data_IF_024089601285
#
_entry.id   IF_024089601285
#
_cell.length_a   1.000
_cell.length_b   1.000
_cell.length_c   1.000
_cell.angle_alpha   90.00
_cell.angle_beta   90.00
_cell.angle_gamma   90.00
#
_symmetry.space_group_name_H-M   'P 1'
#
loop_
_entity.id
_entity.type
_entity.pdbx_description
1 polymer ?
#
# COMPACT_ATOMS: atom_id res chain seq x y z
N UNK A 1 -20.57 -37.25 -1.33
CA UNK A 1 -20.40 -35.64 -1.72
C UNK A 1 -19.20 -35.87 -0.92
N UNK A 2 -17.76 -35.58 -1.78
CA UNK A 2 -16.59 -35.47 -0.73
C UNK A 2 -16.04 -34.64 -0.52
N UNK A 3 -16.20 -34.23 0.71
CA UNK A 3 -14.64 -32.47 0.57
C UNK A 3 -13.44 -32.65 0.86
N UNK A 4 -12.87 -32.53 -0.23
CA UNK A 4 -11.45 -32.13 -0.61
C UNK A 4 -10.80 -31.34 0.66
N UNK A 5 -10.50 -32.00 2.06
CA UNK A 5 -9.43 -31.91 2.92
C UNK A 5 -7.98 -31.82 2.42
N UNK A 6 -7.63 -30.59 2.12
CA UNK A 6 -5.91 -30.14 1.42
C UNK A 6 -5.65 -29.94 3.23
N UNK A 7 -4.88 -31.28 3.22
CA UNK A 7 -4.29 -30.80 4.85
C UNK A 7 -2.45 -30.74 4.29
N UNK A 8 -1.59 -30.20 5.13
CA UNK A 8 -0.33 -30.22 4.90
C UNK A 8 0.31 -30.43 6.52
N UNK A 9 0.92 -31.54 6.20
CA UNK A 9 1.47 -32.09 8.11
C UNK A 9 2.28 -30.86 8.22
N UNK A 10 2.37 -30.55 9.25
CA UNK A 10 3.76 -29.95 10.45
C UNK A 10 3.27 -30.41 11.71
N UNK A 11 4.21 -31.37 12.53
CA UNK A 11 3.80 -32.05 13.45
C UNK A 11 4.38 -30.84 14.36
N UNK A 12 3.51 -30.12 14.86
CA UNK A 12 4.04 -29.06 16.14
C UNK A 12 3.58 -29.40 17.11
N UNK A 13 4.02 -29.54 18.50
CA UNK A 13 3.95 -29.91 19.74
C UNK A 13 2.69 -28.89 20.22
N UNK A 14 1.88 -29.64 20.90
CA UNK A 14 0.91 -28.34 21.31
C UNK A 14 1.62 -27.23 22.34
N UNK A 15 0.23 -26.12 21.81
CA UNK A 15 0.66 -25.25 23.04
C UNK A 15 -0.80 -24.30 22.78
N UNK A 16 -2.04 -25.13 23.21
CA UNK A 16 -3.12 -24.60 23.12
C UNK A 16 -3.08 -22.61 24.45
N UNK A 17 -2.34 -22.07 23.23
CA UNK A 17 -2.73 -20.67 24.28
C UNK A 17 -3.03 -19.80 23.16
N UNK A 18 -4.70 -19.15 23.94
CA UNK A 18 -4.62 -17.55 23.13
C UNK A 18 -3.85 -16.78 23.97
N UNK A 19 -2.51 -16.87 22.87
CA UNK A 19 -1.23 -15.74 22.89
C UNK A 19 -2.58 -14.39 22.80
N UNK A 20 -2.64 -14.10 23.31
CA UNK A 20 -2.94 -12.28 23.66
C UNK A 20 -1.14 -11.84 23.12
N UNK A 21 -1.34 -11.28 21.70
CA UNK A 21 0.22 -11.04 21.03
C UNK A 21 0.64 -9.87 22.07
N UNK A 22 0.23 -9.57 23.01
CA UNK A 22 0.61 -8.38 23.81
C UNK A 22 0.80 -8.64 25.26
N UNK A 23 2.24 -9.11 26.43
CA UNK A 23 1.82 -8.42 27.00
C UNK A 23 1.38 -7.19 27.74
N UNK A 24 0.56 -7.34 28.82
CA UNK A 24 0.26 -5.94 29.73
C UNK A 24 0.79 -5.56 30.39
N UNK A 25 2.27 -6.41 30.66
CA UNK A 25 3.53 -6.05 31.77
C UNK A 25 4.79 -5.17 30.81
N UNK A 26 5.03 -4.34 31.63
CA UNK A 26 6.13 -3.32 31.18
C UNK A 26 7.15 -3.95 31.53
N UNK A 27 8.18 -4.78 30.20
CA UNK A 27 9.00 -5.85 30.37
C UNK A 27 9.96 -5.18 31.43
N UNK A 28 10.02 -4.23 32.10
CA UNK A 28 10.69 -3.95 33.27
C UNK A 28 9.78 -4.38 34.39
N UNK A 29 8.95 -4.55 34.50
CA UNK A 29 7.95 -4.96 35.85
C UNK A 29 8.01 -6.37 35.83
N UNK A 30 8.65 -7.42 34.07
CA UNK A 30 8.93 -8.49 33.96
C UNK A 30 10.19 -8.64 34.55
N UNK A 31 11.17 -8.11 35.20
CA UNK A 31 12.46 -7.90 35.27
C UNK A 31 13.35 -7.97 34.22
N UNK A 32 12.23 -7.93 32.95
CA UNK A 32 13.71 -7.95 31.90
C UNK A 32 14.43 -6.59 31.79
N UNK A 33 15.58 -6.22 31.70
CA UNK A 33 16.25 -5.24 31.42
C UNK A 33 15.64 -4.54 30.34
N UNK A 34 15.39 -3.32 30.09
CA UNK A 34 14.56 -2.61 29.75
C UNK A 34 15.95 -1.33 29.14
N UNK A 35 16.37 -1.72 27.53
CA UNK A 35 17.21 -1.04 26.74
C UNK A 35 16.37 0.81 27.52
N UNK A 36 17.26 1.81 27.42
CA UNK A 36 16.49 3.41 27.55
C UNK A 36 16.75 3.45 26.02
N UNK A 37 15.84 3.13 25.08
CA UNK A 37 15.89 3.74 23.89
C UNK A 37 15.60 5.27 23.77
N UNK A 38 16.47 5.98 23.04
CA UNK A 38 16.52 6.89 22.40
C UNK A 38 14.92 7.81 22.16
N UNK A 39 14.44 8.82 22.34
CA UNK A 39 13.00 9.77 21.93
C UNK A 39 12.92 9.24 20.70
N UNK A 40 13.80 9.34 19.91
CA UNK A 40 13.85 9.22 18.13
C UNK A 40 13.31 7.38 18.20
N UNK A 41 13.95 6.44 18.85
CA UNK A 41 13.33 4.99 19.03
C UNK A 41 12.37 4.30 19.58
N UNK A 42 11.69 5.41 20.19
CA UNK A 42 10.25 4.85 21.03
C UNK A 42 9.19 5.79 20.92
N UNK A 43 7.69 5.56 20.05
CA UNK A 43 7.14 6.91 20.09
C UNK A 43 6.74 7.19 21.37
N UNK A 44 6.46 8.52 21.27
CA UNK A 44 5.88 9.49 22.29
C UNK A 44 4.69 9.34 22.47
N UNK A 45 3.77 9.07 23.84
CA UNK A 45 3.15 8.75 24.13
C UNK A 45 1.84 9.43 23.56
N UNK A 46 1.52 10.91 23.16
CA UNK A 46 1.43 11.14 22.51
C UNK A 46 0.75 11.28 20.89
N UNK A 47 1.74 10.48 20.18
CA UNK A 47 2.25 10.37 18.69
C UNK A 47 0.82 9.14 18.60
N UNK A 48 1.05 8.13 19.85
CA UNK A 48 -0.11 7.00 20.21
C UNK A 48 -1.67 7.16 20.30
N UNK A 49 -1.74 8.57 21.20
CA UNK A 49 -3.43 8.95 21.85
C UNK A 49 -3.85 9.34 20.55
N UNK A 50 -3.49 9.63 19.14
CA UNK A 50 -4.45 10.12 18.31
C UNK A 50 -4.79 9.29 17.65
N UNK A 51 -4.58 7.83 17.85
CA UNK A 51 -4.91 6.66 16.90
C UNK A 51 -6.29 6.09 17.92
N UNK A 52 -7.31 6.02 16.30
CA UNK A 52 -8.42 5.37 16.72
C UNK A 52 -8.61 4.37 17.65
N UNK A 53 -9.61 3.93 18.63
CA UNK A 53 -8.79 3.05 19.62
C UNK A 53 -7.77 2.77 20.23
N UNK A 54 -6.70 3.38 20.09
CA UNK A 54 -5.90 3.62 21.01
C UNK A 54 -6.76 3.48 22.05
N UNK A 55 -5.77 2.78 23.33
CA UNK A 55 -6.18 3.18 24.53
C UNK A 55 -6.72 4.22 25.14
N UNK A 56 -7.51 4.17 25.87
CA UNK A 56 -8.30 5.21 26.81
C UNK A 56 -7.01 5.72 27.57
N UNK A 57 -6.87 6.40 28.57
CA UNK A 57 -6.27 6.92 29.12
C UNK A 57 -6.33 5.64 30.68
N UNK A 58 -7.25 5.03 30.45
CA UNK A 58 -7.01 3.76 31.20
C UNK A 58 -6.09 2.43 31.07
N UNK A 59 -5.57 2.48 29.83
CA UNK A 59 -4.59 1.50 29.54
C UNK A 59 -5.19 -0.04 29.05
N UNK A 60 -6.36 0.40 28.52
CA UNK A 60 -6.99 -1.09 27.83
C UNK A 60 -6.57 -2.06 26.65
N UNK A 61 -5.56 -1.20 25.84
CA UNK A 61 -5.28 -2.03 24.47
C UNK A 61 -3.65 -1.71 24.49
N UNK A 62 -2.70 -2.88 24.80
CA UNK A 62 -1.45 -2.85 24.12
C UNK A 62 -1.34 -1.91 22.74
N UNK A 63 0.30 -1.03 22.69
CA UNK A 63 0.44 -0.58 21.49
C UNK A 63 1.57 -1.30 20.62
N UNK A 64 1.24 -1.75 19.29
CA UNK A 64 1.80 -2.33 18.94
C UNK A 64 3.88 -2.06 18.74
N UNK A 65 4.62 -2.21 19.34
CA UNK A 65 6.40 -2.23 19.57
C UNK A 65 7.02 -2.31 18.16
N UNK A 66 6.64 -3.69 17.40
CA UNK A 66 7.25 -4.45 16.66
C UNK A 66 6.54 -4.95 15.61
N UNK A 67 5.32 -3.74 14.90
CA UNK A 67 4.67 -4.33 13.69
C UNK A 67 5.61 -3.44 12.72
N UNK A 68 5.45 -3.96 11.26
CA UNK A 68 6.04 -3.47 10.29
C UNK A 68 5.82 -1.93 9.96
N UNK A 69 4.76 -1.62 10.41
CA UNK A 69 4.50 0.22 9.83
C UNK A 69 4.51 1.59 11.37
N UNK A 70 5.15 0.59 12.58
CA UNK A 70 6.28 1.43 14.06
C UNK A 70 6.65 2.54 13.40
N UNK A 71 7.24 2.68 12.51
CA UNK A 71 7.90 3.76 11.81
C UNK A 71 7.06 4.82 11.05
N UNK A 72 5.61 4.43 10.67
CA UNK A 72 5.06 5.68 10.29
C UNK A 72 4.50 6.35 11.66
N UNK A 73 4.18 5.94 13.26
CA UNK A 73 4.37 6.27 13.99
C UNK A 73 5.22 7.34 14.73
N UNK A 74 6.45 6.88 14.02
CA UNK A 74 7.60 7.80 14.59
C UNK A 74 7.43 9.27 14.07
N UNK A 75 7.37 8.81 12.41
CA UNK A 75 7.52 9.66 11.81
C UNK A 75 6.19 10.97 11.60
N UNK A 76 5.33 10.83 13.02
CA UNK A 76 3.80 11.71 13.35
C UNK A 76 4.61 13.38 12.72
N UNK A 77 4.13 14.17 12.88
CA UNK A 77 4.26 15.52 12.83
C UNK A 77 5.00 16.12 11.64
N UNK A 78 4.87 17.37 11.44
CA UNK A 78 5.48 18.24 10.74
C UNK A 78 7.17 18.17 10.35
N UNK A 79 7.31 17.46 11.46
CA UNK A 79 9.15 17.50 11.19
C UNK A 79 9.28 15.88 10.41
N UNK A 80 9.49 15.92 9.48
CA UNK A 80 9.83 14.95 8.81
C UNK A 80 11.06 13.97 8.88
N UNK A 81 10.82 12.84 9.60
CA UNK A 81 12.16 11.81 10.00
C UNK A 81 12.15 11.58 8.61
N UNK A 82 13.91 11.46 8.23
CA UNK A 82 14.67 10.82 7.19
C UNK A 82 14.29 8.99 7.22
N UNK A 83 13.62 8.88 8.55
CA UNK A 83 13.77 7.07 8.89
C UNK A 83 12.50 6.61 8.74
N UNK A 84 11.36 7.65 8.48
CA UNK A 84 10.07 6.94 8.70
C UNK A 84 9.10 5.94 8.07
N UNK A 85 10.07 4.77 7.13
CA UNK A 85 10.16 3.97 6.32
C UNK A 85 9.30 2.59 6.48
N UNK A 86 7.94 1.89 6.17
CA UNK A 86 7.79 0.25 5.97
C UNK A 86 7.59 0.04 4.46
N UNK A 87 7.83 -1.24 5.45
CA UNK A 87 7.79 -2.46 4.20
C UNK A 87 6.37 -3.03 4.27
N UNK A 88 5.92 -2.87 3.31
CA UNK A 88 4.17 -3.36 2.99
C UNK A 88 4.59 -4.18 2.16
N UNK A 89 5.75 -4.54 0.60
CA UNK A 89 5.26 -5.63 -0.40
C UNK A 89 4.28 -5.16 -1.28
N UNK A 90 5.01 -5.22 -2.42
CA UNK A 90 6.27 -5.00 -3.10
C UNK A 90 7.07 -3.73 -2.80
N UNK A 91 6.40 -2.82 -2.07
CA UNK A 91 6.57 -1.29 -2.24
C UNK A 91 7.34 -1.05 -0.43
N UNK A 92 8.36 -0.86 -1.15
CA UNK A 92 8.87 0.64 0.72
C UNK A 92 8.07 1.71 0.39
N UNK A 93 7.85 1.92 1.48
CA UNK A 93 6.92 3.16 2.14
C UNK A 93 7.16 4.34 2.57
N UNK A 94 7.29 5.07 2.21
CA UNK A 94 7.47 6.41 3.29
C UNK A 94 6.73 7.09 3.08
N UNK A 95 6.09 7.96 4.36
CA UNK A 95 4.59 9.03 4.69
C UNK A 95 5.56 10.76 3.69
N UNK A 96 5.25 10.48 3.02
CA UNK A 96 5.78 12.37 2.52
C UNK A 96 4.91 13.27 3.39
N UNK A 97 5.23 14.46 3.34
CA UNK A 97 4.59 15.84 3.85
C UNK A 97 3.13 15.83 3.40
N UNK A 98 2.56 15.50 2.62
CA UNK A 98 1.05 15.88 1.80
C UNK A 98 1.15 14.30 0.97
N UNK A 99 1.30 13.24 1.57
CA UNK A 99 0.87 12.08 0.91
C UNK A 99 1.85 10.60 1.48
N UNK A 100 1.57 9.43 0.51
CA UNK A 100 2.57 8.16 0.67
C UNK A 100 3.34 8.29 -0.72
N UNK A 101 4.42 8.32 -0.76
CA UNK A 101 5.42 7.41 -1.30
C UNK A 101 5.56 6.08 -1.46
N UNK A 102 6.30 5.72 -2.60
CA UNK A 102 6.73 4.25 -2.64
C UNK A 102 7.65 4.21 -3.44
N UNK A 103 8.33 3.30 -3.40
CA UNK A 103 9.59 2.75 -3.86
C UNK A 103 9.40 0.89 -4.26
N UNK A 104 9.89 0.53 -5.18
CA UNK A 104 10.62 -0.82 -5.26
C UNK A 104 11.91 -1.20 -4.82
N UNK A 105 11.88 -1.77 -4.02
CA UNK A 105 13.27 -2.08 -3.86
C UNK A 105 14.09 -2.89 -4.18
N UNK A 106 15.32 -3.00 -4.38
CA UNK A 106 16.14 -3.78 -5.30
C UNK A 106 17.08 -4.28 -4.30
N UNK A 107 17.55 -6.00 -4.76
CA UNK A 107 18.40 -6.39 -3.65
C UNK A 107 20.03 -5.75 -3.97
N UNK A 108 20.44 -5.85 -3.21
CA UNK A 108 22.28 -5.45 -3.37
C UNK A 108 22.60 -6.53 -2.65
N UNK A 109 23.53 -7.62 -3.28
CA UNK A 109 24.50 -8.96 -2.21
C UNK A 109 25.77 -8.41 -2.25
N UNK A 110 26.41 -8.59 -1.22
CA UNK A 110 28.14 -8.42 -1.31
C UNK A 110 28.15 -9.77 -0.61
N UNK A 111 29.31 -9.87 0.08
CA UNK A 111 30.13 -11.83 0.03
C UNK A 111 29.22 -12.04 1.42
N UNK A 112 28.86 -11.07 2.31
CA UNK A 112 28.61 -11.46 3.68
C UNK A 112 27.35 -10.21 4.09
N UNK A 113 26.49 -10.13 3.15
CA UNK A 113 25.56 -9.20 3.71
C UNK A 113 24.05 -9.44 2.39
N UNK A 114 23.35 -9.66 2.51
CA UNK A 114 22.27 -9.46 1.30
C UNK A 114 21.62 -8.26 2.02
N UNK A 115 21.02 -6.75 1.46
CA UNK A 115 19.98 -5.88 1.88
C UNK A 115 18.78 -5.49 0.88
N UNK A 116 18.24 -4.98 1.19
CA UNK A 116 17.29 -4.59 0.39
C UNK A 116 17.86 -2.97 0.20
N UNK A 117 17.85 -2.12 -0.73
CA UNK A 117 18.66 -1.20 -1.11
C UNK A 117 17.48 -0.32 -1.78
N UNK A 118 17.11 0.86 -1.80
CA UNK A 118 16.06 1.60 -2.34
C UNK A 118 16.92 3.05 -2.46
N UNK A 119 16.65 3.84 -3.61
CA UNK A 119 16.90 5.63 -3.73
C UNK A 119 16.17 6.24 -3.29
N UNK A 120 15.78 7.00 -1.79
CA UNK A 120 14.35 7.75 -1.58
C UNK A 120 14.75 8.90 -2.55
N UNK A 121 15.73 9.27 -2.89
CA UNK A 121 15.94 10.84 -3.61
C UNK A 121 15.34 10.58 -5.28
N UNK A 122 15.13 9.45 -5.73
CA UNK A 122 15.03 9.39 -7.63
C UNK A 122 13.62 8.24 -7.02
N UNK A 123 13.96 7.23 -6.61
CA UNK A 123 13.31 6.09 -6.62
C UNK A 123 11.46 5.71 -7.00
N UNK A 124 11.43 7.03 -5.94
CA UNK A 124 9.98 6.94 -5.31
C UNK A 124 9.25 8.03 -6.27
N UNK A 125 7.98 7.64 -6.08
CA UNK A 125 6.38 8.16 -6.53
C UNK A 125 5.81 8.43 -4.89
N UNK A 126 4.55 9.60 -5.59
CA UNK A 126 4.26 9.92 -4.20
C UNK A 126 2.91 10.51 -4.83
N UNK A 127 1.80 9.37 -4.45
CA UNK A 127 0.17 9.90 -4.13
C UNK A 127 -0.01 11.07 -3.16
N UNK A 128 -0.46 11.86 -3.19
CA UNK A 128 -0.83 12.54 -2.37
C UNK A 128 -1.91 14.04 -2.13
N UNK A 129 -2.10 14.70 -1.57
CA UNK A 129 -3.50 16.06 -1.62
C UNK A 129 -2.69 17.14 -1.80
N UNK A 130 -2.28 18.54 -2.66
CA UNK A 130 -1.85 19.76 -2.09
C UNK A 130 -2.24 20.87 -1.42
N UNK A 131 -3.78 20.81 -1.00
CA UNK A 131 -4.44 20.80 0.10
C UNK A 131 -4.71 20.51 1.57
N UNK A 132 -3.27 19.44 1.75
CA UNK A 132 -3.67 19.43 3.17
C UNK A 132 -2.31 19.81 4.26
N UNK A 133 -2.31 19.79 5.62
CA UNK A 133 -0.91 20.34 6.44
C UNK A 133 -0.46 19.13 6.18
N UNK A 134 0.90 19.36 6.24
CA UNK A 134 2.28 18.88 6.46
C UNK A 134 2.05 17.74 7.31
N UNK A 135 2.59 16.69 7.19
CA UNK A 135 2.61 15.83 8.16
C UNK A 135 1.17 14.89 8.18
N UNK A 136 1.30 13.64 8.34
CA UNK A 136 0.48 12.23 9.02
C UNK A 136 0.14 12.08 10.29
N UNK A 137 -0.98 11.63 10.55
CA UNK A 137 -1.05 10.45 11.64
C UNK A 137 -2.10 9.23 11.32
N UNK A 138 -1.37 8.17 12.12
CA UNK A 138 -1.96 7.26 12.17
C UNK A 138 -3.02 6.73 12.82
N UNK A 139 -4.26 6.84 11.86
CA UNK A 139 -5.43 6.52 12.35
C UNK A 139 -6.09 5.15 12.79
N UNK A 140 -5.41 4.12 12.03
CA UNK A 140 -6.12 2.31 12.72
C UNK A 140 -5.04 1.93 12.13
N UNK A 141 -5.24 0.62 12.47
CA UNK A 141 -4.39 -0.60 12.03
C UNK A 141 -4.63 -1.89 12.60
N UNK A 142 -4.20 -2.66 12.11
CA UNK A 142 -4.27 -4.01 12.59
C UNK A 142 -2.74 -5.40 12.32
N UNK A 143 -3.19 -6.42 12.17
CA UNK A 143 -1.96 -6.97 11.72
C UNK A 143 -1.11 -7.00 10.62
N UNK A 144 -1.84 -6.38 9.61
CA UNK A 144 -1.60 -6.61 8.25
C UNK A 144 -2.15 -4.87 7.59
N UNK A 145 -2.67 -4.10 7.99
CA UNK A 145 -2.58 -3.10 7.78
C UNK A 145 -2.67 -1.88 9.08
N UNK A 146 -2.13 -0.63 8.16
CA UNK A 146 -2.08 0.43 8.83
C UNK A 146 -3.14 1.45 8.05
N UNK A 147 -3.57 2.77 8.57
CA UNK A 147 -4.00 3.93 7.88
C UNK A 147 -3.61 5.18 8.36
N UNK A 148 -3.22 6.04 6.82
CA UNK A 148 -2.63 7.28 7.15
C UNK A 148 -3.65 8.16 6.82
N UNK A 149 -3.74 9.52 7.86
CA UNK A 149 -4.39 10.76 7.17
C UNK A 149 -3.59 11.65 7.41
N UNK A 150 -4.07 12.78 6.35
CA UNK A 150 -3.69 14.20 6.18
C UNK A 150 -4.86 14.85 6.36
N UNK A 151 -4.82 15.97 7.50
CA UNK A 151 -5.52 17.08 7.51
C UNK A 151 -5.91 18.17 6.50
N UNK A 152 -7.07 18.50 5.89
CA UNK A 152 -7.07 19.60 5.24
C UNK A 152 -6.64 21.23 5.38
N UNK A 153 -6.51 22.22 4.83
CA UNK A 153 -6.33 23.42 4.96
C UNK A 153 -6.96 24.28 4.96
N UNK A 154 -8.35 23.79 4.03
CA UNK A 154 -9.55 24.44 4.03
C UNK A 154 -10.26 24.62 5.33
N UNK A 155 -10.94 25.59 5.71
CA UNK A 155 -11.63 25.60 6.63
C UNK A 155 -12.76 24.96 6.45
N UNK A 156 -13.91 23.71 6.85
CA UNK A 156 -14.44 22.81 6.06
C UNK A 156 -15.36 24.09 5.30
N UNK A 157 -16.26 24.35 4.22
CA UNK A 157 -16.85 24.70 3.47
C UNK A 157 -18.63 23.85 3.67
N UNK A 158 -18.94 25.46 4.50
CA UNK A 158 -20.36 24.30 5.40
C UNK A 158 -21.16 24.57 4.04
N UNK A 159 -22.01 23.22 3.55
CA UNK A 159 -23.33 23.17 2.99
C UNK A 159 -23.45 21.89 3.48
N UNK A 160 -22.68 20.64 3.28
CA UNK A 160 -23.13 19.36 3.96
C UNK A 160 -22.49 19.04 5.34
N UNK A 161 -22.26 19.60 6.39
CA UNK A 161 -22.01 19.14 7.55
C UNK A 161 -23.23 18.62 8.15
N UNK A 162 -23.37 17.19 7.73
CA UNK A 162 -24.24 15.91 8.51
C UNK A 162 -23.22 15.95 9.92
N UNK A 163 -23.98 16.49 10.81
CA UNK A 163 -23.80 16.30 12.48
C UNK A 163 -22.52 15.01 12.73
N UNK A 164 -20.96 15.44 12.80
CA UNK A 164 -20.18 14.58 12.83
C UNK A 164 -18.95 14.54 11.75
N UNK A 165 -19.34 15.35 10.20
CA UNK A 165 -17.97 14.61 9.67
C UNK A 165 -16.96 15.64 9.91
N UNK A 166 -16.07 15.08 9.50
CA UNK A 166 -14.51 15.76 9.97
C UNK A 166 -14.35 16.38 8.71
N UNK A 167 -13.59 17.65 8.99
CA UNK A 167 -13.16 18.60 7.78
C UNK A 167 -12.26 17.49 6.76
N UNK A 168 -12.09 18.58 5.66
CA UNK A 168 -11.33 18.07 4.58
C UNK A 168 -10.31 17.28 4.81
N UNK A 169 -9.71 16.00 4.11
CA UNK A 169 -8.97 15.69 4.02
C UNK A 169 -8.25 14.04 3.59
N UNK A 170 -6.71 13.48 3.17
CA UNK A 170 -6.60 12.65 2.32
C UNK A 170 -6.20 11.70 3.34
N UNK A 171 -6.79 10.02 3.14
CA UNK A 171 -6.76 9.12 3.58
C UNK A 171 -6.00 7.64 2.67
N UNK A 172 -4.87 7.19 3.44
CA UNK A 172 -4.49 5.98 2.71
C UNK A 172 -4.26 4.95 3.21
N UNK A 173 -5.34 4.12 3.36
CA UNK A 173 -5.33 2.69 3.55
C UNK A 173 -4.14 1.84 3.27
N UNK A 174 -3.45 1.83 3.76
CA UNK A 174 -2.18 0.83 3.77
C UNK A 174 -2.44 -0.27 4.11
N UNK A 175 -2.19 -1.74 3.25
CA UNK A 175 -2.28 -2.78 3.46
C UNK A 175 -1.10 -4.14 3.07
N UNK A 176 -0.56 -4.54 3.72
CA UNK A 176 0.68 -5.72 3.47
C UNK A 176 0.19 -6.41 2.32
N UNK A 177 0.94 -6.56 1.14
CA UNK A 177 0.70 -7.12 0.09
C UNK A 177 -0.09 -6.43 -1.14
N UNK A 178 -0.55 -5.56 -0.48
CA UNK A 178 -1.41 -4.62 -1.73
C UNK A 178 -0.11 -4.06 -2.89
N UNK A 179 -0.73 -4.59 -4.13
CA UNK A 179 0.45 -4.25 -5.54
C UNK A 179 -0.22 -2.82 -5.83
N UNK A 180 -0.83 -2.00 -5.06
CA UNK A 180 -1.48 -0.27 -5.26
C UNK A 180 -1.20 0.55 -3.99
N UNK A 181 -0.74 1.33 -4.37
CA UNK A 181 -0.64 2.69 -3.34
C UNK A 181 -2.51 3.13 -3.46
N UNK A 182 -2.68 3.50 -2.77
CA UNK A 182 -4.41 3.86 -2.31
C UNK A 182 -4.67 5.27 -1.65
N UNK A 183 -5.48 6.22 -2.02
CA UNK A 183 -5.59 7.06 -1.32
C UNK A 183 -7.37 7.84 -1.34
N UNK A 184 -7.99 7.96 -0.68
CA UNK A 184 -8.96 8.32 -0.59
C UNK A 184 -9.10 9.55 -0.32
N UNK A 185 -9.79 10.75 -0.64
CA UNK A 185 -9.85 12.10 -0.96
C UNK A 185 -11.27 12.58 -0.25
N UNK A 186 -11.40 13.69 0.40
CA UNK A 186 -12.92 13.71 0.86
C UNK A 186 -12.55 16.02 0.99
N UNK A 187 -12.94 16.26 0.00
CA UNK A 187 -12.95 17.81 0.12
C UNK A 187 -11.10 18.09 -0.02
N UNK A 188 -10.14 17.22 -1.05
CA UNK A 188 -8.90 17.96 -1.37
C UNK A 188 -8.73 16.91 -2.43
N UNK A 189 -7.58 18.05 -2.74
CA UNK A 189 -7.13 18.20 -4.00
C UNK A 189 -5.80 17.34 -4.78
N UNK A 190 -6.12 15.79 -5.75
CA UNK A 190 -5.21 14.69 -5.50
C UNK A 190 -3.78 15.69 -6.42
N UNK A 191 -3.14 14.70 -6.25
CA UNK A 191 -1.78 15.21 -6.96
C UNK A 191 -0.96 13.62 -7.01
N UNK A 192 -0.34 13.55 -7.77
CA UNK A 192 0.67 12.58 -8.35
C UNK A 192 2.29 13.18 -8.67
N UNK A 193 3.50 12.60 -7.87
CA UNK A 193 4.36 13.27 -8.13
C UNK A 193 5.73 12.53 -8.45
N UNK A 194 6.51 12.72 -9.24
CA UNK A 194 8.11 12.04 -8.86
C UNK A 194 9.47 13.00 -9.19
N UNK A 195 10.68 12.31 -8.58
CA UNK A 195 11.71 13.24 -8.61
C UNK A 195 12.34 13.02 -10.21
N UNK A 196 11.50 11.87 -11.00
CA UNK A 196 11.96 11.45 -12.26
C UNK A 196 11.59 12.36 -13.43
N UNK A 197 12.48 12.22 -14.22
CA UNK A 197 12.05 12.78 -16.05
C UNK A 197 11.01 11.95 -16.26
N UNK A 198 9.57 12.61 -16.96
CA UNK A 198 9.04 11.43 -18.04
C UNK A 198 9.86 11.58 -19.00
N UNK A 199 9.67 9.99 -20.12
CA UNK A 199 10.45 9.55 -21.40
C UNK A 199 9.41 11.19 -21.91
N UNK A 200 10.67 11.62 -23.12
CA UNK A 200 9.99 12.48 -24.47
C UNK A 200 8.93 11.65 -25.37
N UNK A 201 9.18 10.50 -25.85
CA UNK A 201 8.30 10.05 -26.55
C UNK A 201 7.99 9.41 -25.68
N UNK A 202 7.15 8.57 -25.27
CA UNK A 202 6.43 7.40 -24.08
C UNK A 202 6.05 7.80 -23.11
N UNK A 203 6.32 8.97 -22.65
CA UNK A 203 6.53 9.53 -20.84
C UNK A 203 4.89 9.60 -20.33
N UNK A 204 3.94 9.77 -21.23
CA UNK A 204 3.14 10.02 -20.67
C UNK A 204 2.14 9.77 -21.43
N UNK A 205 0.92 9.06 -20.98
CA UNK A 205 -0.61 8.67 -21.63
C UNK A 205 -1.81 8.78 -20.71
N UNK A 206 -3.22 9.42 -21.50
CA UNK A 206 -4.49 9.23 -20.99
C UNK A 206 -4.90 8.35 -21.57
N UNK A 207 -5.94 7.63 -20.50
CA UNK A 207 -7.07 6.55 -20.64
C UNK A 207 -6.18 5.81 -22.47
N UNK A 208 -5.22 5.48 -22.45
CA UNK A 208 -4.36 4.59 -23.13
C UNK A 208 -4.05 5.72 -24.36
N UNK A 209 -4.29 6.67 -24.61
CA UNK A 209 -3.56 8.03 -25.77
C UNK A 209 -3.11 8.77 -25.71
N UNK A 210 -1.51 8.85 -25.76
CA UNK A 210 -0.46 9.94 -25.80
C UNK A 210 -0.83 11.02 -25.84
N UNK A 211 -0.17 11.35 -24.39
CA UNK A 211 -0.17 13.02 -24.09
C UNK A 211 1.42 13.38 -23.62
N UNK A 212 1.43 15.27 -23.85
CA UNK A 212 2.52 15.40 -23.75
C UNK A 212 2.37 16.77 -22.60
N UNK A 213 3.33 16.63 -21.53
CA UNK A 213 3.39 17.47 -20.68
C UNK A 213 4.43 18.45 -21.18
N UNK A 214 4.11 19.57 -20.64
CA UNK A 214 3.38 20.36 -19.60
C UNK A 214 1.87 20.47 -20.11
N UNK A 215 0.23 20.31 -19.46
CA UNK A 215 -0.78 20.06 -20.81
C UNK A 215 -2.07 19.75 -19.34
N UNK A 216 -3.16 20.29 -20.34
CA UNK A 216 -4.50 19.89 -19.55
C UNK A 216 -5.06 18.23 -20.20
N UNK A 217 -5.69 17.77 -19.37
CA UNK A 217 -6.02 16.80 -19.58
C UNK A 217 -6.96 16.20 -19.05
N UNK A 218 -7.73 14.91 -19.91
CA UNK A 218 -8.94 14.95 -18.63
C UNK A 218 -9.71 13.25 -18.79
N UNK A 219 -9.58 12.01 -18.06
CA UNK A 219 -9.29 11.19 -18.11
C UNK A 219 -9.68 10.23 -16.89
N UNK A 220 -9.90 9.12 -16.50
CA UNK A 220 -9.81 8.22 -15.64
C UNK A 220 -8.61 7.14 -15.09
N UNK A 221 -7.34 7.13 -16.28
CA UNK A 221 -6.47 6.42 -16.38
C UNK A 221 -5.14 6.67 -17.03
N UNK A 222 -4.09 7.45 -15.91
CA UNK A 222 -2.76 8.26 -16.91
C UNK A 222 -1.54 7.48 -16.18
N UNK A 223 -1.01 7.12 -17.13
CA UNK A 223 0.20 6.52 -17.22
C UNK A 223 1.30 7.29 -17.26
N UNK A 224 2.62 6.90 -16.67
CA UNK A 224 3.76 7.47 -16.49
C UNK A 224 5.33 7.15 -16.84
N UNK A 225 6.07 7.13 -17.85
CA UNK A 225 7.01 6.25 -17.88
C UNK A 225 8.06 7.27 -17.63
N UNK A 226 8.94 6.42 -16.52
CA UNK A 226 9.81 7.70 -15.79
C UNK A 226 11.32 7.24 -15.79
N UNK A 227 12.03 8.46 -16.56
CA UNK A 227 13.67 7.87 -17.72
C UNK A 227 14.60 7.55 -16.09
N UNK A 228 14.62 7.36 -15.18
CA UNK A 228 16.31 7.20 -14.25
C UNK A 228 15.50 6.34 -13.70
N UNK A 229 14.47 5.39 -13.20
CA UNK A 229 13.99 4.27 -12.72
C UNK A 229 13.70 3.16 -13.64
N UNK A 230 13.29 4.19 -15.14
CA UNK A 230 13.25 2.73 -16.01
C UNK A 230 11.99 2.19 -15.79
N UNK A 231 10.52 2.66 -14.91
CA UNK A 231 9.46 2.20 -14.49
C UNK A 231 8.34 3.12 -14.94
N UNK A 232 7.20 2.29 -15.38
CA UNK A 232 5.89 2.25 -15.41
C UNK A 232 4.58 2.27 -14.60
N UNK A 233 4.40 3.93 -14.40
CA UNK A 233 3.39 3.88 -12.86
C UNK A 233 2.24 4.05 -14.40
N UNK A 234 0.92 3.65 -13.39
CA UNK A 234 -0.23 3.80 -13.93
C UNK A 234 -1.06 4.24 -12.65
N UNK A 235 -1.78 5.30 -13.23
CA UNK A 235 -2.32 6.08 -11.63
C UNK A 235 -3.95 5.94 -12.30
N UNK A 236 -5.02 5.23 -11.48
CA UNK A 236 -6.38 5.16 -12.06
C UNK A 236 -7.06 6.22 -10.82
N UNK A 237 -8.37 6.66 -11.08
CA UNK A 237 -9.01 7.32 -10.30
C UNK A 237 -10.65 6.97 -10.69
N UNK A 238 -11.06 6.60 -9.24
CA UNK A 238 -12.79 6.29 -9.31
C UNK A 238 -13.79 7.22 -10.25
N UNK A 239 -13.85 8.22 -10.73
CA UNK A 239 -13.97 9.21 -11.50
C UNK A 239 -13.28 9.96 -12.52
N UNK A 240 -13.66 10.46 -13.76
CA UNK A 240 -13.33 11.21 -14.80
C UNK A 240 -12.97 12.50 -14.17
N UNK A 241 -11.52 12.68 -14.09
CA UNK A 241 -11.12 13.93 -13.34
C UNK A 241 -9.96 14.80 -14.38
N UNK A 242 -10.38 16.36 -14.26
CA UNK A 242 -9.71 17.18 -15.31
C UNK A 242 -8.08 16.88 -14.40
N UNK A 243 -7.06 17.09 -15.20
CA UNK A 243 -5.93 17.48 -14.66
C UNK A 243 -4.70 18.37 -15.18
N UNK A 244 -3.66 19.04 -14.32
CA UNK A 244 -2.38 19.73 -15.22
C UNK A 244 -1.70 18.68 -14.91
N UNK A 245 -1.10 18.00 -16.28
CA UNK A 245 0.09 17.97 -15.95
C UNK A 245 1.76 18.51 -16.21
N UNK A 246 2.46 18.76 -15.23
CA UNK A 246 3.61 19.51 -15.28
C UNK A 246 4.76 18.37 -15.53
N UNK A 247 6.14 19.05 -15.70
CA UNK A 247 7.36 18.67 -15.86
C UNK A 247 8.25 19.02 -14.62
N UNK A 248 7.60 19.86 -13.77
CA UNK A 248 9.08 20.48 -12.95
C UNK A 248 7.37 20.33 -11.38
N UNK A 249 8.26 19.93 -10.50
CA UNK A 249 7.27 19.73 -8.86
C UNK A 249 6.13 18.60 -9.33
N UNK A 250 4.66 18.16 -8.45
CA UNK A 250 4.33 17.29 -8.94
C UNK A 250 3.80 17.48 -10.71
N UNK A 251 4.06 16.25 -10.87
CA UNK A 251 3.43 15.14 -12.47
C UNK A 251 2.03 15.42 -12.83
N UNK A 252 1.07 15.15 -11.94
CA UNK A 252 -0.26 15.23 -12.25
C UNK A 252 -0.87 15.63 -11.06
N UNK A 253 -1.38 17.03 -11.10
CA UNK A 253 -2.32 17.48 -10.15
C UNK A 253 -3.99 17.83 -10.65
N UNK A 254 -5.03 17.50 -9.80
CA UNK A 254 -6.31 17.49 -10.42
C UNK A 254 -6.62 19.08 -9.99
N UNK A 255 -7.48 19.50 -10.95
CA UNK A 255 -7.89 21.10 -11.15
C UNK A 255 -8.73 21.57 -10.15
N UNK A 256 -9.22 20.06 -9.39
CA UNK A 256 -10.08 20.57 -8.34
C UNK A 256 -9.93 19.96 -7.02
N UNK A 257 -10.12 20.04 -5.79
CA UNK A 257 -10.74 19.17 -4.44
C UNK A 257 -11.97 17.74 -5.01
N UNK A 258 -11.66 16.58 -4.76
CA UNK A 258 -12.78 15.94 -4.95
C UNK A 258 -13.72 16.00 -3.92
N UNK A 259 -14.93 15.66 -4.06
CA UNK A 259 -15.80 15.50 -2.64
C UNK A 259 -15.49 14.05 -2.05
N UNK A 260 -15.54 13.41 -2.70
CA UNK A 260 -15.64 12.00 -2.76
C UNK A 260 -15.18 11.18 -3.56
N UNK A 261 -13.72 10.56 -3.54
CA UNK A 261 -13.32 9.73 -4.65
C UNK A 261 -11.82 9.31 -4.24
N UNK A 262 -11.77 8.49 -5.07
CA UNK A 262 -10.09 7.37 -4.96
C UNK A 262 -9.33 7.64 -5.92
N UNK A 263 -7.85 7.82 -5.88
CA UNK A 263 -7.10 7.28 -6.86
C UNK A 263 -6.11 6.41 -6.15
N UNK A 264 -5.64 5.42 -7.38
CA UNK A 264 -4.84 4.47 -6.96
C UNK A 264 -3.54 4.10 -8.04
N UNK A 265 -2.55 3.93 -7.35
CA UNK A 265 -1.51 3.98 -8.15
C UNK A 265 -0.42 2.54 -8.08
N UNK A 266 -0.08 2.15 -9.33
CA UNK A 266 0.68 0.72 -9.12
C UNK A 266 1.77 0.66 -10.13
N UNK A 267 2.67 0.08 -9.89
CA UNK A 267 3.89 -0.19 -10.53
C UNK A 267 3.50 -0.91 -11.95
N UNK A 268 3.38 -1.16 -13.00
CA UNK A 268 3.11 -2.17 -14.20
C UNK A 268 4.29 -2.71 -14.85
N UNK A 269 5.41 -2.09 -14.99
CA UNK A 269 6.52 -2.21 -15.44
C UNK A 269 7.52 -1.45 -14.75
N UNK A 270 9.24 -2.59 -14.53
CA UNK A 270 10.03 -1.83 -14.24
C UNK A 270 11.03 -1.52 -14.82
N UNK A 271 10.75 -1.96 -16.22
CA UNK A 271 12.63 -2.01 -17.31
C UNK A 271 11.67 -1.96 -19.10
N UNK A 272 10.87 -0.48 -18.89
CA UNK A 272 10.32 -0.03 -19.96
C UNK A 272 11.11 0.19 -20.95
N UNK A 273 12.13 0.50 -20.85
CA UNK A 273 12.93 1.34 -21.90
C UNK A 273 14.26 0.70 -21.79
N UNK A 274 14.38 -0.78 -21.40
CA UNK A 274 15.61 -1.41 -21.10
C UNK A 274 16.67 -1.09 -20.71
N UNK A 275 16.84 0.10 -19.41
CA UNK A 275 17.45 1.00 -18.83
C UNK A 275 18.14 0.75 -17.60
N UNK A 276 17.30 0.22 -17.18
CA UNK A 276 17.13 0.09 -15.18
C UNK A 276 18.57 -0.94 -14.96
N UNK A 277 19.38 -0.45 -14.12
CA UNK A 277 20.64 -1.50 -14.12
C UNK A 277 20.41 -2.18 -12.67
N UNK A 278 19.15 -1.94 -12.03
CA UNK A 278 18.53 -3.27 -10.79
C UNK A 278 17.61 -4.10 -11.53
N UNK A 279 16.44 -3.49 -12.41
CA UNK A 279 15.21 -4.19 -12.28
C UNK A 279 15.64 -4.86 -13.88
N UNK A 280 16.37 -4.35 -14.89
CA UNK A 280 16.18 -4.82 -16.17
C UNK A 280 16.86 -6.41 -16.00
N UNK A 281 16.53 -7.59 -16.59
CA UNK A 281 17.67 -8.77 -16.69
C UNK A 281 18.62 -8.48 -17.49
N UNK A 282 19.87 -8.45 -17.25
CA UNK A 282 20.98 -8.39 -18.39
C UNK A 282 21.06 -9.50 -19.55
N UNK A 283 20.03 -10.26 -19.81
CA UNK A 283 20.11 -11.59 -20.97
C UNK A 283 19.13 -11.27 -22.14
N UNK A 284 19.21 -11.40 -22.99
CA UNK A 284 18.54 -11.20 -24.36
C UNK A 284 17.92 -12.51 -24.45
N UNK A 285 16.50 -12.64 -24.51
CA UNK A 285 15.78 -11.36 -25.22
C UNK A 285 15.58 -10.96 -23.86
N UNK A 286 15.83 -9.09 -24.09
CA UNK A 286 14.73 -8.33 -22.62
C UNK A 286 13.25 -9.23 -22.65
N UNK A 287 12.67 -9.42 -21.37
CA UNK A 287 11.64 -10.05 -21.56
C UNK A 287 10.30 -9.25 -21.45
N UNK A 288 9.86 -9.68 -22.88
CA UNK A 288 8.36 -9.01 -23.03
C UNK A 288 7.73 -9.28 -21.41
N UNK A 289 7.79 -8.23 -20.59
CA UNK A 289 6.93 -8.32 -19.59
C UNK A 289 5.78 -8.03 -20.16
N UNK A 290 5.06 -9.10 -19.98
CA UNK A 290 3.86 -9.28 -21.09
C UNK A 290 2.89 -8.30 -20.32
N UNK A 291 1.57 -7.74 -21.90
CA UNK A 291 1.20 -6.80 -21.58
C UNK A 291 -0.62 -7.25 -20.47
N UNK A 292 -0.57 -8.72 -20.42
CA UNK A 292 -1.01 -9.44 -18.95
C UNK A 292 -0.73 -8.55 -17.16
N UNK A 293 0.38 -8.21 -17.43
CA UNK A 293 0.46 -7.66 -16.18
C UNK A 293 -0.33 -6.53 -15.87
N UNK A 294 0.09 -5.27 -17.11
CA UNK A 294 -0.62 -4.27 -16.39
C UNK A 294 -2.17 -4.53 -16.42
N UNK A 295 -2.63 -5.29 -17.35
CA UNK A 295 -4.09 -5.94 -17.93
C UNK A 295 -4.59 -6.39 -16.57
N UNK A 296 -3.47 -7.28 -15.94
CA UNK A 296 -4.25 -8.22 -14.69
C UNK A 296 -4.45 -6.65 -13.56
N UNK A 297 -3.66 -5.85 -13.29
CA UNK A 297 -3.47 -4.33 -12.33
C UNK A 297 -4.66 -4.01 -12.76
N UNK A 298 -4.68 -3.49 -14.32
CA UNK A 298 -6.33 -2.61 -14.21
C UNK A 298 -7.74 -3.18 -14.49
N UNK A 299 -7.69 -4.59 -14.64
CA UNK A 299 -9.15 -5.64 -14.02
C UNK A 299 -9.31 -5.54 -12.62
N UNK A 300 -8.07 -5.40 -11.75
CA UNK A 300 -8.35 -5.39 -10.28
C UNK A 300 -8.51 -3.95 -9.94
N UNK A 301 -7.90 -3.17 -10.39
CA UNK A 301 -7.71 -1.20 -9.81
C UNK A 301 -9.10 -0.90 -9.09
N UNK A 302 -10.03 -1.34 -9.17
CA UNK A 302 -11.93 -1.18 -8.88
C UNK A 302 -11.50 -1.51 -7.06
N UNK A 303 -11.12 -2.58 -6.73
CA UNK A 303 -11.72 -3.51 -5.57
C UNK A 303 -9.82 -3.46 -4.61
N UNK A 304 -10.03 -2.50 -3.59
CA UNK A 304 -8.81 -2.01 -2.80
C UNK A 304 -8.81 -2.57 -1.30
N UNK A 305 -7.65 -3.53 -0.64
CA UNK A 305 -7.93 -3.86 1.05
C UNK A 305 -7.62 -2.60 1.57
N UNK A 306 -8.47 -2.44 3.01
CA UNK A 306 -8.18 -1.72 4.01
C UNK A 306 -8.11 -2.24 5.14
N UNK A 307 -8.35 -2.96 5.58
CA UNK A 307 -8.19 -4.38 6.58
C UNK A 307 -7.73 -5.34 6.39
N UNK A 308 -7.38 -6.38 7.78
CA UNK A 308 -7.04 -7.48 7.65
C UNK A 308 -7.32 -8.36 8.95
N UNK A 309 -8.68 -9.44 9.25
CA UNK A 309 -8.66 -10.35 9.78
C UNK A 309 -7.33 -11.57 9.76
N UNK A 310 -6.55 -11.81 10.98
CA UNK A 310 -5.83 -12.89 10.87
C UNK A 310 -6.07 -13.93 11.95
N UNK A 311 -6.81 -15.01 11.39
CA UNK A 311 -7.34 -16.16 12.68
C UNK A 311 -6.19 -17.13 12.40
N UNK A 312 -5.95 -18.21 13.41
CA UNK A 312 -5.56 -19.30 13.28
C UNK A 312 -6.60 -20.32 13.83
N UNK A 313 -6.51 -21.42 13.31
CA UNK A 313 -7.14 -23.15 13.36
C UNK A 313 -6.42 -23.74 13.31
N UNK A 314 -6.14 -24.27 14.47
CA UNK A 314 -5.38 -25.65 15.02
C UNK A 314 -6.43 -26.92 15.48
N UNK A 315 -6.37 -28.17 14.45
CA UNK A 315 -6.79 -29.27 14.64
C UNK A 315 -6.22 -30.39 14.35
N UNK A 316 -5.84 -31.51 15.79
CA UNK A 316 -4.76 -32.12 15.66
C UNK A 316 -3.63 -31.98 14.98
N UNK A 317 -2.87 -32.36 14.02
CA UNK A 317 -1.64 -31.78 13.67
C UNK A 317 -1.39 -30.76 12.13
N UNK A 318 -2.92 -30.94 12.38
CA UNK A 318 -3.11 -29.34 11.06
C UNK A 318 -3.43 -28.14 11.51
N UNK A 319 -2.61 -26.96 11.13
CA UNK A 319 -2.61 -25.43 11.35
C UNK A 319 -2.68 -24.80 10.05
N UNK A 320 -3.55 -23.85 10.40
CA UNK A 320 -3.94 -23.08 9.34
C UNK A 320 -4.15 -21.97 9.57
N UNK A 321 -3.65 -20.72 8.65
CA UNK A 321 -3.60 -19.49 8.46
C UNK A 321 -4.92 -19.02 7.74
N UNK A 322 -5.63 -18.14 8.11
CA UNK A 322 -6.83 -17.55 7.43
C UNK A 322 -6.70 -16.35 7.73
N UNK A 323 -6.61 -15.35 6.28
CA UNK A 323 -6.79 -14.47 6.35
C UNK A 323 -7.95 -13.80 5.39
N UNK A 324 -8.69 -12.81 6.35
CA UNK A 324 -9.72 -11.87 6.18
C UNK A 324 -9.41 -10.80 5.70
N UNK A 325 -9.39 -10.58 4.16
CA UNK A 325 -9.42 -8.60 3.94
C UNK A 325 -10.64 -8.00 4.29
N UNK A 326 -10.53 -6.64 4.91
CA UNK A 326 -11.27 -6.10 4.52
C UNK A 326 -11.35 -5.23 3.47
N UNK A 327 -12.59 -5.03 2.21
CA UNK A 327 -12.02 -4.13 1.09
C UNK A 327 -13.14 -2.85 1.09
N UNK A 328 -12.54 -2.20 0.21
CA UNK A 328 -14.06 -1.38 -0.57
C UNK A 328 -13.58 -1.12 -2.11
N UNK A 329 -14.44 -0.45 -3.02
CA UNK A 329 -14.56 -0.21 -3.94
C UNK A 329 -14.26 1.51 -4.57
N UNK A 330 -13.57 1.62 -5.37
CA UNK A 330 -13.09 2.87 -5.76
C UNK A 330 -14.89 3.68 -6.59
N UNK A 331 -15.85 2.99 -6.33
CA UNK A 331 -17.35 3.20 -6.89
C UNK A 331 -18.06 4.22 -6.29
N UNK A 332 -18.77 5.31 -6.54
CA UNK A 332 -20.19 5.70 -6.21
C UNK A 332 -21.03 5.00 -5.89
N UNK A 333 -21.00 4.02 -5.67
CA UNK A 333 -21.92 2.58 -5.37
C UNK A 333 -22.97 2.69 -6.63
N UNK A 334 -22.90 3.23 -7.60
CA UNK A 334 -23.95 4.12 -8.55
C UNK A 334 -23.84 3.51 -9.95
N UNK A 335 -22.36 3.50 -10.61
CA UNK A 335 -22.07 2.93 -11.66
C UNK A 335 -21.32 1.36 -12.21
N UNK A 336 -21.82 0.40 -10.85
CA UNK A 336 -21.77 -0.74 -11.09
C UNK A 336 -23.26 -1.48 -11.25
N UNK A 337 -23.29 -1.25 -13.01
CA UNK A 337 -24.84 -1.68 -13.26
C UNK A 337 -25.56 -3.01 -12.67
N UNK A 338 -26.58 -2.35 -11.98
CA UNK A 338 -26.97 -3.53 -10.85
C UNK A 338 -27.26 -5.29 -11.55
N UNK A 339 -26.00 -5.82 -10.69
CA UNK A 339 -25.79 -7.22 -10.31
C UNK A 339 -24.58 -7.58 -10.94
N UNK A 340 -23.30 -6.88 -11.46
CA UNK A 340 -22.22 -6.76 -11.28
C UNK A 340 -21.24 -7.18 -10.23
N UNK A 341 -20.73 -8.10 -9.57
CA UNK A 341 -20.10 -8.34 -8.86
C UNK A 341 -19.16 -7.41 -8.83
N UNK A 342 -18.16 -6.81 -7.82
CA UNK A 342 -17.01 -6.19 -7.68
C UNK A 342 -16.50 -6.70 -8.17
N UNK A 343 -14.94 -6.77 -9.11
CA UNK A 343 -13.43 -7.57 -9.28
C UNK A 343 -13.31 -7.84 -8.05
N UNK A 344 -12.32 -9.17 -8.05
CA UNK A 344 -11.70 -9.97 -7.02
C UNK A 344 -10.55 -8.61 -6.20
N UNK A 345 -10.17 -9.29 -5.13
CA UNK A 345 -8.80 -8.36 -4.13
C UNK A 345 -7.76 -9.08 -5.46
N UNK A 346 -6.83 -7.72 -5.53
CA UNK A 346 -5.40 -8.97 -6.21
C UNK A 346 -4.52 -8.33 -4.67
N UNK A 347 -3.63 -9.59 -4.53
CA UNK A 347 -2.97 -9.10 -3.45
C UNK A 347 -1.79 -9.64 -3.70
N UNK A 348 -0.41 -9.59 -3.55
CA UNK A 348 1.06 -9.90 -3.66
C UNK A 348 1.46 -10.84 -2.50
N UNK A 349 1.49 -12.00 -3.33
CA UNK A 349 1.61 -13.15 -1.94
C UNK A 349 3.58 -13.71 -2.18
N UNK A 350 3.90 -13.53 -0.82
CA UNK A 350 5.39 -14.06 -0.80
C UNK A 350 5.74 -15.81 -0.59
N UNK A 351 6.73 -15.85 -1.79
CA UNK A 351 6.89 -17.16 -1.83
C UNK A 351 6.85 -18.14 -0.55
N UNK A 352 6.83 -18.21 0.43
CA UNK A 352 6.52 -19.10 1.81
C UNK A 352 5.09 -19.12 1.34
N UNK A 353 4.24 -18.10 1.62
CA UNK A 353 2.35 -18.28 0.83
C UNK A 353 2.52 -19.40 -0.30
N UNK A 354 2.90 -18.98 -1.52
CA UNK A 354 3.10 -20.12 -3.02
C UNK A 354 3.75 -21.34 -1.96
N UNK A 355 4.30 -22.02 -1.27
CA UNK A 355 4.78 -23.05 -0.77
C UNK A 355 3.99 -24.08 0.47
N UNK A 356 2.63 -22.76 0.79
CA UNK A 356 2.01 -23.45 2.16
C UNK A 356 0.47 -23.78 0.90
N UNK A 357 0.29 -23.14 -0.46
CA UNK A 357 -0.72 -23.90 -0.78
C UNK A 357 -1.95 -22.73 -0.88
N UNK A 358 -2.71 -22.55 -1.70
CA UNK A 358 -3.70 -20.83 -1.12
C UNK A 358 -5.40 -22.40 -1.20
N UNK A 359 -5.53 -22.24 0.06
CA UNK A 359 -6.97 -22.93 0.09
C UNK A 359 -7.96 -21.66 0.00
N UNK A 360 -8.81 -21.47 -1.27
CA UNK A 360 -9.92 -20.24 -1.19
C UNK A 360 -10.88 -21.07 -0.13
N UNK A 361 -11.69 -20.10 0.44
CA UNK A 361 -12.71 -19.92 1.11
C UNK A 361 -14.20 -21.08 0.61
N UNK A 362 -15.03 -21.16 1.81
CA UNK A 362 -16.19 -21.92 1.08
C UNK A 362 -17.21 -21.34 -0.32
N UNK A 363 -16.31 -21.73 -1.31
CA UNK A 363 -16.96 -21.09 -3.05
C UNK A 363 -15.87 -20.49 -3.40
N UNK A 364 -14.85 -20.04 -3.02
CA UNK A 364 -13.86 -19.34 -4.00
C UNK A 364 -13.00 -19.92 -3.91
N UNK A 365 -12.01 -20.26 -5.08
CA UNK A 365 -10.88 -20.36 -5.68
C UNK A 365 -9.62 -18.91 -5.36
N UNK A 366 -8.54 -19.28 -4.48
CA UNK A 366 -7.46 -18.28 -4.92
C UNK A 366 -6.80 -18.71 -5.27
N UNK A 367 -6.96 -17.65 -7.17
CA UNK A 367 -5.83 -18.19 -7.85
C UNK A 367 -4.60 -17.47 -8.06
N UNK A 368 -3.69 -18.37 -8.04
CA UNK A 368 -2.15 -17.56 -8.12
C UNK A 368 -2.27 -16.90 -9.85
N UNK A 369 -1.76 -15.63 -9.98
CA UNK A 369 -1.37 -15.18 -11.10
C UNK A 369 0.24 -14.99 -11.00
N UNK A 370 1.21 -15.62 -12.41
CA UNK A 370 2.35 -15.48 -12.74
C UNK A 370 2.60 -13.88 -13.23
N UNK A 371 2.43 -13.12 -11.65
CA UNK A 371 2.83 -11.55 -12.08
C UNK A 371 4.27 -11.63 -11.36
N UNK A 372 5.52 -11.27 -11.36
CA UNK A 372 6.82 -11.67 -10.87
C UNK A 372 7.03 -10.36 -10.22
N UNK A 373 6.75 -9.01 -9.38
CA UNK A 373 7.39 -7.96 -8.95
C UNK A 373 9.00 -8.93 -8.85
N UNK A 374 9.93 -8.44 -9.36
CA UNK A 374 11.25 -8.43 -8.49
C UNK A 374 11.53 -8.87 -7.47
N UNK A 375 12.15 -9.87 -7.56
CA UNK A 375 13.25 -10.71 -6.37
C UNK A 375 13.51 -9.69 -5.32
N UNK A 376 12.71 -9.55 -4.28
CA UNK A 376 12.76 -8.69 -2.60
C UNK A 376 13.51 -10.03 -2.15
N UNK A 377 14.06 -9.29 -0.91
CA UNK A 377 15.09 -10.61 -0.28
C UNK A 377 14.12 -11.60 0.12
N UNK A 378 12.46 -11.82 0.30
CA UNK A 378 11.96 -12.36 0.47
C UNK A 378 11.78 -13.48 -1.13
N UNK A 379 12.54 -13.66 -1.93
CA UNK A 379 12.08 -14.03 -2.87
C UNK A 379 11.49 -13.54 -4.37
N UNK A 380 10.58 -14.39 -5.13
CA UNK A 380 10.02 -13.58 -5.80
C UNK A 380 8.73 -13.41 -5.50
N UNK A 381 7.59 -12.53 -5.73
CA UNK A 381 6.76 -11.94 -5.47
C UNK A 381 5.71 -13.07 -6.22
N UNK A 382 4.23 -13.72 -6.06
CA UNK A 382 3.34 -13.82 -7.34
C UNK A 382 1.62 -12.61 -7.08
N UNK A 383 1.58 -12.50 -7.57
CA UNK A 383 0.18 -12.22 -7.39
C UNK A 383 -0.77 -13.02 -6.84
N UNK A 384 -1.64 -12.61 -6.74
CA UNK A 384 -3.17 -13.93 -5.80
C UNK A 384 -4.48 -12.91 -6.32
N UNK A 385 -5.02 -14.10 -6.76
CA UNK A 385 -6.63 -13.14 -6.24
C UNK A 385 -7.54 -13.66 -5.66
N UNK A 386 -7.43 -12.79 -4.84
CA UNK A 386 -8.57 -12.90 -3.15
C UNK A 386 -9.93 -13.11 -3.37
N UNK A 387 -10.53 -14.37 -3.73
CA UNK A 387 -12.01 -13.91 -3.43
C UNK A 387 -12.41 -13.96 -2.49
N UNK A 388 -13.81 -13.71 -1.61
CA UNK A 388 -14.07 -13.29 -0.12
C UNK A 388 -13.69 -14.64 0.80
#
# INVERSE_FOLDING_TARGET
MHAHVCALLFAATRATARVAPYSRLNPAELGVDVVKRGKEQAPAADRWAAMEGAPDAAGSLARPTNAWWTNFVLGQGPSELENANGFAIPYVLWPAKRGISAGLPFVLAQANQIENGFDSTISFVTLGASDVRTGHRVARSDALSVSLEWEGTAAAPTAHAGAGGAGPHAHAPIVRGSPYLTMEYRGTTPFFDSAQSLDPQVGFAVDGEPGVCPGKFRGRRFEFVLVETDETWVVWSSHEVEVGCQTDGALLQAAAPLSDGVWRAALTNNCTLGRSAHHCRKSPPADPEPPIFADILEAHAVTYPISAEVDLHAAGDDAAVRIRWGTRTMGDGSNGGRGKPAPALLMSAMEHHRRMGLCGGAGGKAEMVDGVYQRNMNGGLSLVIANE
#
